data_IF_864001486700
#
_entry.id   IF_864001486700
#
_cell.length_a   1.000
_cell.length_b   1.000
_cell.length_c   1.000
_cell.angle_alpha   90.00
_cell.angle_beta   90.00
_cell.angle_gamma   90.00
#
_symmetry.space_group_name_H-M   'P 1'
#
loop_
_entity.id
_entity.type
_entity.pdbx_description
1 polymer ?
#
# COMPACT_ATOMS: atom_id res chain seq x y z
N UNK A 1 -22.02 6.93 70.18
CA UNK A 1 -22.02 5.85 69.08
C UNK A 1 -21.98 6.37 67.56
N UNK A 2 -21.55 7.36 66.80
CA UNK A 2 -20.41 6.39 66.26
C UNK A 2 -21.38 6.84 64.70
N UNK A 3 -21.79 7.70 64.54
CA UNK A 3 -21.90 7.88 62.95
C UNK A 3 -21.18 7.96 61.82
N UNK A 4 -21.20 7.26 60.91
CA UNK A 4 -20.03 6.99 59.77
C UNK A 4 -20.50 7.92 58.89
N UNK A 5 -19.62 8.42 58.46
CA UNK A 5 -19.81 9.46 57.30
C UNK A 5 -19.51 8.55 55.97
N UNK A 6 -20.02 7.64 55.15
CA UNK A 6 -19.06 7.24 53.76
C UNK A 6 -19.18 8.46 53.13
N UNK A 7 -17.77 8.51 52.98
CA UNK A 7 -17.00 9.65 51.83
C UNK A 7 -16.92 8.91 50.20
N UNK A 8 -18.05 9.19 49.48
CA UNK A 8 -18.22 8.42 47.77
C UNK A 8 -17.01 9.70 47.55
N UNK A 9 -15.77 8.62 47.31
CA UNK A 9 -14.61 9.37 46.14
C UNK A 9 -15.14 9.31 45.26
N UNK A 10 -15.81 9.84 44.22
CA UNK A 10 -16.10 10.06 42.75
C UNK A 10 -15.04 9.89 42.03
N UNK A 11 -14.34 8.63 41.72
CA UNK A 11 -13.32 8.35 40.37
C UNK A 11 -13.18 9.68 39.74
N UNK A 12 -12.70 10.48 39.45
CA UNK A 12 -12.73 11.41 37.63
C UNK A 12 -12.10 9.99 37.10
N UNK A 13 -13.04 10.02 36.18
CA UNK A 13 -12.61 9.04 34.80
C UNK A 13 -11.66 9.85 33.98
N UNK A 14 -10.22 8.91 34.33
CA UNK A 14 -9.30 9.61 33.08
C UNK A 14 -9.98 9.85 32.00
N UNK A 15 -9.20 10.46 31.22
CA UNK A 15 -9.43 10.77 29.67
C UNK A 15 -8.81 9.17 29.19
N UNK A 16 -9.96 8.79 28.42
CA UNK A 16 -9.88 7.62 27.48
C UNK A 16 -8.35 7.07 26.92
N UNK A 17 -7.65 6.09 27.11
CA UNK A 17 -6.80 5.73 26.48
C UNK A 17 -7.36 5.54 25.03
N UNK A 18 -6.34 5.81 23.93
CA UNK A 18 -7.15 5.62 22.54
C UNK A 18 -7.61 3.83 22.47
N UNK A 19 -8.64 4.63 22.10
CA UNK A 19 -9.86 3.57 21.92
C UNK A 19 -9.68 3.09 20.94
N UNK A 20 -9.24 1.38 20.90
CA UNK A 20 -9.73 0.06 19.81
C UNK A 20 -9.36 0.71 18.02
N UNK A 21 -8.40 0.95 17.89
CA UNK A 21 -7.90 0.65 16.09
C UNK A 21 -9.15 0.52 15.22
N UNK A 22 -9.64 1.89 15.18
CA UNK A 22 -10.34 2.48 14.04
C UNK A 22 -8.94 2.37 12.85
N UNK A 23 -9.79 1.09 11.27
CA UNK A 23 -8.72 1.20 10.38
C UNK A 23 -9.16 2.50 9.53
N UNK A 24 -7.34 3.29 9.43
CA UNK A 24 -7.62 4.29 8.38
C UNK A 24 -8.28 4.21 7.14
N UNK A 25 -9.00 5.58 6.52
CA UNK A 25 -9.80 6.07 5.67
C UNK A 25 -8.81 5.32 4.66
N UNK A 26 -9.71 4.87 3.25
CA UNK A 26 -8.94 4.63 1.89
C UNK A 26 -8.21 5.72 1.55
N UNK A 27 -8.56 7.26 1.19
CA UNK A 27 -7.75 8.25 1.43
C UNK A 27 -6.76 8.26 1.84
N UNK A 28 -6.44 7.99 2.73
CA UNK A 28 -5.36 8.02 3.75
C UNK A 28 -4.44 7.04 3.56
N UNK A 29 -4.95 5.50 3.58
CA UNK A 29 -3.87 4.58 2.66
C UNK A 29 -3.66 4.93 1.70
N UNK A 30 -4.24 5.44 0.81
CA UNK A 30 -3.84 5.95 -0.85
C UNK A 30 -2.42 6.48 -0.72
N UNK A 31 -2.86 7.69 0.05
CA UNK A 31 -1.62 8.45 0.08
C UNK A 31 -0.75 8.23 1.26
N UNK A 32 -0.41 7.43 1.56
CA UNK A 32 0.77 6.90 2.43
C UNK A 32 1.50 6.14 1.48
N UNK A 33 0.19 5.39 0.85
CA UNK A 33 0.82 4.41 -0.50
C UNK A 33 1.89 4.96 -2.09
N UNK A 34 0.99 6.05 -2.12
CA UNK A 34 1.99 6.80 -3.12
C UNK A 34 2.87 7.71 -2.23
N UNK A 35 3.35 8.07 -1.90
CA UNK A 35 4.53 8.74 -0.88
C UNK A 35 5.57 7.90 -0.71
N UNK A 36 5.03 6.34 -0.17
CA UNK A 36 6.19 5.38 -0.44
C UNK A 36 6.22 4.40 -1.60
N UNK A 37 5.71 4.59 -3.24
CA UNK A 37 6.07 4.46 -4.26
C UNK A 37 6.36 5.77 -4.90
N UNK A 38 6.44 6.64 -4.61
CA UNK A 38 7.36 7.74 -5.16
C UNK A 38 8.08 7.46 -4.79
N UNK A 39 8.81 7.20 -3.23
CA UNK A 39 10.89 7.30 -3.05
C UNK A 39 11.03 5.76 -4.08
N UNK A 40 10.14 4.98 -4.04
CA UNK A 40 11.16 3.72 -4.27
C UNK A 40 10.90 3.51 -5.57
N UNK A 41 10.14 4.53 -6.54
CA UNK A 41 10.12 4.70 -8.16
C UNK A 41 10.59 6.38 -8.47
N UNK A 42 11.74 6.24 -8.82
CA UNK A 42 12.62 7.71 -8.93
C UNK A 42 11.84 8.04 -10.64
N UNK A 43 11.68 9.12 -11.42
CA UNK A 43 11.69 9.54 -12.20
C UNK A 43 12.06 8.75 -13.08
N UNK A 44 13.37 8.22 -13.97
CA UNK A 44 14.01 7.95 -14.40
C UNK A 44 13.54 6.16 -14.54
N UNK A 45 13.14 5.71 -13.46
CA UNK A 45 13.00 4.14 -13.57
C UNK A 45 11.72 3.71 -13.59
N UNK A 46 10.98 4.40 -14.37
CA UNK A 46 9.53 4.08 -14.15
C UNK A 46 9.81 2.74 -15.89
N UNK A 47 9.30 1.77 -15.46
CA UNK A 47 9.79 1.04 -16.52
C UNK A 47 9.07 0.92 -17.89
N UNK A 48 9.92 0.46 -18.68
CA UNK A 48 9.51 0.41 -20.52
C UNK A 48 8.14 -0.18 -20.77
N UNK A 49 7.74 -0.20 -21.80
CA UNK A 49 6.37 -0.96 -21.71
C UNK A 49 7.31 -2.32 -22.07
N UNK A 50 8.10 -2.52 -22.56
CA UNK A 50 9.25 -3.73 -23.14
C UNK A 50 9.38 -4.45 -22.18
N UNK A 51 9.83 -3.76 -20.86
CA UNK A 51 9.93 -4.39 -19.82
C UNK A 51 9.21 -4.71 -19.12
N UNK A 52 8.00 -4.39 -19.25
CA UNK A 52 6.69 -5.07 -18.57
C UNK A 52 6.01 -5.70 -19.44
N UNK A 53 6.27 -6.11 -20.89
CA UNK A 53 6.31 -7.01 -21.69
C UNK A 53 6.51 -8.28 -21.47
N UNK A 54 8.19 -8.34 -20.96
CA UNK A 54 9.29 -9.21 -20.99
C UNK A 54 8.81 -9.87 -19.68
N UNK A 55 8.40 -9.11 -18.66
CA UNK A 55 8.02 -9.55 -17.30
C UNK A 55 6.44 -10.44 -17.35
N UNK A 56 5.63 -10.21 -17.92
CA UNK A 56 4.60 -11.10 -18.75
C UNK A 56 5.07 -12.02 -18.96
N UNK A 57 5.68 -11.96 -20.44
CA UNK A 57 6.15 -13.27 -20.97
C UNK A 57 6.74 -13.96 -19.85
N UNK A 58 7.71 -13.93 -19.22
CA UNK A 58 8.40 -14.70 -18.20
C UNK A 58 7.67 -15.57 -17.21
N UNK A 59 6.21 -14.64 -17.02
CA UNK A 59 5.27 -15.64 -16.24
C UNK A 59 5.10 -16.86 -16.77
N UNK A 60 4.75 -16.27 -18.13
CA UNK A 60 3.70 -17.50 -19.12
C UNK A 60 4.68 -18.73 -19.31
N UNK A 61 6.21 -18.67 -19.11
CA UNK A 61 7.15 -19.50 -19.16
C UNK A 61 7.36 -20.70 -18.28
N UNK A 62 7.23 -21.89 -18.97
CA UNK A 62 7.11 -23.21 -18.31
C UNK A 62 7.69 -23.35 -17.27
N UNK A 63 9.47 -22.94 -16.65
CA UNK A 63 9.61 -23.18 -15.11
C UNK A 63 9.20 -21.81 -14.71
N UNK A 64 8.82 -20.70 -14.20
CA UNK A 64 7.90 -20.57 -13.25
C UNK A 64 6.97 -21.09 -13.02
N UNK A 65 5.77 -21.53 -13.75
CA UNK A 65 4.31 -22.06 -14.17
C UNK A 65 4.54 -23.67 -13.33
N UNK A 66 5.64 -24.57 -13.93
CA UNK A 66 5.68 -25.47 -13.06
C UNK A 66 5.88 -25.45 -11.44
N UNK A 67 7.05 -24.04 -11.23
CA UNK A 67 7.39 -24.26 -9.60
C UNK A 67 5.93 -23.88 -9.07
N UNK A 68 5.21 -23.13 -9.55
CA UNK A 68 3.75 -22.37 -9.05
C UNK A 68 2.66 -23.91 -8.95
N UNK A 69 2.44 -24.67 -9.98
CA UNK A 69 1.80 -26.22 -10.05
C UNK A 69 2.53 -27.06 -8.46
N UNK A 70 3.80 -27.44 -8.83
CA UNK A 70 4.67 -27.52 -7.86
C UNK A 70 4.25 -27.53 -6.36
N UNK A 71 4.08 -26.44 -5.98
CA UNK A 71 3.79 -25.82 -4.97
C UNK A 71 2.62 -25.29 -4.31
N UNK A 72 1.54 -25.01 -4.91
CA UNK A 72 0.23 -24.55 -5.03
C UNK A 72 -0.77 -25.31 -5.82
N UNK A 73 -0.06 -26.03 -6.43
CA UNK A 73 -1.77 -26.90 -7.15
C UNK A 73 -2.14 -26.17 -8.71
N UNK A 74 -1.71 -25.11 -8.69
CA UNK A 74 -2.65 -24.48 -9.81
C UNK A 74 -1.97 -23.77 -10.88
N UNK A 75 -2.39 -23.25 -12.15
CA UNK A 75 -1.50 -22.41 -12.70
C UNK A 75 -1.12 -20.92 -11.79
N UNK A 76 -0.12 -20.38 -12.18
CA UNK A 76 0.12 -18.74 -11.55
C UNK A 76 -1.17 -17.94 -12.45
N UNK A 77 -1.37 -17.06 -11.64
CA UNK A 77 -2.10 -16.00 -11.88
C UNK A 77 -1.30 -15.00 -12.67
N UNK A 78 -1.13 -14.59 -14.18
CA UNK A 78 -0.60 -13.71 -14.61
C UNK A 78 -0.95 -12.60 -14.87
N UNK A 79 -2.40 -12.34 -15.39
CA UNK A 79 -3.67 -11.17 -14.92
C UNK A 79 -2.47 -9.86 -14.22
N UNK A 80 -1.99 -10.17 -13.28
CA UNK A 80 -1.11 -8.59 -12.84
C UNK A 80 -0.21 -8.05 -13.95
N UNK A 81 0.48 -9.12 -14.37
CA UNK A 81 1.22 -8.53 -14.95
C UNK A 81 0.98 -8.16 -16.45
N UNK A 82 0.14 -8.19 -17.10
CA UNK A 82 -0.96 -8.70 -18.50
C UNK A 82 -1.63 -6.95 -18.45
N UNK A 83 -1.91 -6.39 -16.77
CA UNK A 83 -2.67 -5.75 -16.46
C UNK A 83 -1.51 -4.36 -16.98
N UNK A 84 -0.71 -4.42 -15.82
CA UNK A 84 0.60 -3.29 -16.28
C UNK A 84 0.96 -2.85 -17.59
N UNK A 85 1.22 -4.44 -18.62
CA UNK A 85 1.75 -4.13 -19.73
C UNK A 85 0.38 -3.17 -20.66
N UNK A 86 -0.88 -3.82 -20.65
CA UNK A 86 -2.34 -3.28 -21.31
C UNK A 86 -2.01 -1.55 -20.59
N UNK A 87 -2.15 -1.56 -19.20
CA UNK A 87 -2.30 -0.11 -18.62
C UNK A 87 -0.18 0.95 -19.35
N UNK A 88 0.36 0.48 -19.59
CA UNK A 88 1.83 1.14 -19.90
C UNK A 88 1.51 1.04 -21.52
N UNK A 89 0.54 0.75 -22.46
CA UNK A 89 0.20 0.71 -23.76
C UNK A 89 -0.94 1.87 -23.92
N UNK A 90 -1.73 2.03 -23.17
CA UNK A 90 -2.60 3.04 -23.35
C UNK A 90 -1.71 4.44 -22.46
N UNK A 91 -0.97 4.28 -21.49
CA UNK A 91 -0.52 5.66 -21.22
C UNK A 91 1.11 5.88 -21.82
N UNK A 92 1.16 5.46 -23.09
CA UNK A 92 1.96 5.60 -23.74
C UNK A 92 2.42 6.95 -24.42
N UNK A 93 1.55 7.75 -25.34
CA UNK A 93 1.35 8.80 -25.35
C UNK A 93 1.61 10.19 -24.55
N UNK A 94 1.36 9.61 -23.18
CA UNK A 94 1.67 10.97 -22.24
C UNK A 94 2.95 11.16 -22.24
N UNK A 95 3.11 12.61 -21.66
CA UNK A 95 4.47 13.13 -21.23
C UNK A 95 4.99 12.09 -20.02
N UNK A 96 6.53 11.84 -19.88
CA UNK A 96 7.13 11.43 -18.83
C UNK A 96 6.53 11.29 -17.52
N UNK A 97 6.53 12.48 -17.42
CA UNK A 97 6.02 13.23 -15.81
C UNK A 97 4.67 12.81 -15.25
N UNK A 98 3.56 12.96 -16.40
CA UNK A 98 2.33 12.66 -16.38
C UNK A 98 1.99 11.45 -16.36
N UNK A 99 2.91 10.20 -17.20
CA UNK A 99 3.39 9.12 -16.88
C UNK A 99 3.45 8.25 -16.01
N UNK A 100 4.40 9.37 -15.29
CA UNK A 100 4.66 8.11 -14.11
C UNK A 100 4.25 8.62 -12.96
N UNK A 101 2.94 9.96 -13.07
CA UNK A 101 2.18 10.13 -12.00
C UNK A 101 1.00 9.37 -11.87
N UNK A 102 0.40 8.69 -13.50
CA UNK A 102 -0.35 7.94 -13.43
C UNK A 102 -0.35 6.22 -12.89
N UNK A 103 0.96 6.33 -13.22
CA UNK A 103 1.15 4.67 -12.79
C UNK A 103 1.55 5.09 -11.02
N UNK A 104 2.27 6.06 -10.71
CA UNK A 104 2.51 5.64 -9.01
C UNK A 104 0.59 5.76 -8.63
N UNK A 105 0.05 6.82 -9.44
CA UNK A 105 -1.42 6.52 -8.47
C UNK A 105 -2.12 4.60 -8.80
N UNK A 106 -2.13 4.87 -9.76
CA UNK A 106 -2.87 3.35 -9.74
C UNK A 106 -2.11 2.36 -9.22
N UNK A 107 -0.66 2.49 -8.60
CA UNK A 107 -0.12 1.40 -8.26
C UNK A 107 -0.78 1.48 -6.68
N UNK A 108 -0.39 2.66 -6.37
CA UNK A 108 -1.11 2.99 -4.69
C UNK A 108 -2.58 2.73 -4.88
N UNK A 109 -3.57 3.10 -5.38
CA UNK A 109 -4.79 2.13 -5.56
C UNK A 109 -4.75 1.36 -5.19
N UNK A 110 -3.96 0.20 -5.92
CA UNK A 110 -4.24 -1.26 -6.21
C UNK A 110 -3.51 -1.77 -5.02
N UNK A 111 -2.49 -1.18 -4.28
CA UNK A 111 -2.04 -1.66 -3.27
C UNK A 111 -2.88 -0.93 -1.74
N UNK A 112 -3.53 0.05 -2.11
CA UNK A 112 -4.95 0.58 -0.68
C UNK A 112 -5.51 -0.16 -0.44
N UNK A 113 -6.28 -1.29 -2.02
CA UNK A 113 -7.21 -1.86 -2.26
C UNK A 113 -6.88 -3.59 -1.45
N UNK A 114 -5.12 -3.30 -1.62
CA UNK A 114 -4.83 -4.97 -0.85
C UNK A 114 -4.91 -4.78 0.11
N UNK A 115 -4.84 -3.66 0.81
CA UNK A 115 -4.73 -3.18 2.52
C UNK A 115 -5.59 -3.11 3.39
N UNK A 116 -7.06 -3.05 2.65
CA UNK A 116 -8.12 -2.75 2.96
C UNK A 116 -8.63 -4.15 3.31
N UNK A 117 -8.09 -5.24 2.22
CA UNK A 117 -8.75 -6.64 2.77
C UNK A 117 -8.19 -7.32 3.75
N UNK A 118 -9.29 -8.45 4.70
CA UNK A 118 -9.65 -8.75 5.56
C UNK A 118 -8.37 -9.54 6.24
N UNK A 119 -7.33 -9.85 4.94
CA UNK A 119 -6.01 -10.46 5.26
C UNK A 119 -4.89 -9.41 5.28
N UNK A 120 -4.79 -8.19 5.11
CA UNK A 120 -3.80 -7.65 5.50
C UNK A 120 -3.42 -7.54 7.24
N UNK A 121 -1.93 -7.60 7.54
CA UNK A 121 -1.53 -6.99 8.31
C UNK A 121 -1.70 -6.52 8.97
N UNK A 122 -2.15 -5.27 8.68
CA UNK A 122 -3.20 -4.04 9.48
C UNK A 122 -3.83 -3.89 10.21
N UNK A 123 -4.67 -5.65 9.86
CA UNK A 123 -5.69 -5.71 11.54
C UNK A 123 -4.79 -5.49 12.15
N UNK A 124 -3.66 -6.25 12.52
CA UNK A 124 -2.56 -6.61 13.62
C UNK A 124 -2.11 -5.59 14.13
N UNK A 125 -1.28 -5.08 13.22
CA UNK A 125 -0.21 -4.31 13.33
C UNK A 125 -0.42 -2.60 12.31
N UNK A 126 -0.27 -1.32 13.34
CA UNK A 126 -0.49 -0.17 13.06
C UNK A 126 0.60 -0.14 12.02
N UNK A 127 0.36 0.81 11.08
CA UNK A 127 1.40 1.82 10.28
C UNK A 127 2.59 2.57 11.22
N UNK A 128 3.67 2.69 10.87
CA UNK A 128 4.56 3.71 11.33
C UNK A 128 4.24 5.08 11.29
N UNK A 129 3.91 5.58 11.68
CA UNK A 129 4.03 7.18 11.47
C UNK A 129 4.88 7.88 11.79
N UNK A 130 6.37 7.95 12.41
CA UNK A 130 6.93 9.05 12.44
C UNK A 130 8.54 7.97 12.88
N UNK A 131 9.39 8.15 11.65
CA UNK A 131 9.00 8.72 10.36
C UNK A 131 8.62 7.52 9.43
N UNK A 132 7.64 8.24 8.52
CA UNK A 132 6.99 7.16 7.38
C UNK A 132 8.18 6.51 6.60
N UNK A 133 9.03 7.74 6.07
CA UNK A 133 10.15 7.91 5.05
C UNK A 133 11.38 8.43 5.69
N UNK A 134 12.54 8.25 5.59
CA UNK A 134 13.54 8.72 5.44
C UNK A 134 13.39 9.94 4.48
N UNK A 135 14.23 11.27 5.30
CA UNK A 135 14.06 12.21 4.47
C UNK A 135 14.63 12.45 3.43
N UNK A 136 15.48 11.77 2.91
CA UNK A 136 16.73 11.39 1.76
C UNK A 136 15.82 10.78 0.91
N UNK A 137 14.93 10.21 0.82
CA UNK A 137 14.11 9.50 -0.24
C UNK A 137 12.55 10.23 -0.39
N UNK A 138 12.56 11.37 0.19
CA UNK A 138 10.63 12.31 0.33
C UNK A 138 11.01 12.64 -0.90
N UNK A 139 9.89 12.78 -1.82
CA UNK A 139 9.58 13.29 -3.32
C UNK A 139 8.81 14.50 -2.51
N UNK A 140 9.35 15.70 -3.19
CA UNK A 140 8.26 16.77 -2.32
C UNK A 140 7.39 16.84 -3.20
N UNK A 141 6.98 16.40 -4.22
CA UNK A 141 5.63 16.35 -5.11
C UNK A 141 4.71 15.50 -4.46
N UNK A 142 4.89 14.69 -3.06
CA UNK A 142 4.24 13.95 -2.77
C UNK A 142 4.42 13.63 -1.28
N UNK A 143 3.73 14.57 -0.88
CA UNK A 143 4.19 14.24 0.77
C UNK A 143 3.42 13.44 1.47
N UNK A 144 3.92 12.28 2.18
CA UNK A 144 3.23 11.89 3.42
C UNK A 144 2.27 12.60 4.04
N UNK A 145 0.63 11.67 4.40
CA UNK A 145 0.22 12.37 5.08
C UNK A 145 0.41 12.63 6.27
#
# INVERSE_FOLDING_TARGET
MGAVASRFASAKATPDAPSASSRPDFDTMRQQELALEAAQTPLEEVPSCLTLFDKWLTCYALGPQFRHVYRYGTVGDCSPRREDFKFCLTTRELEPAQRRDAWLTRRAEIKAHARQGLRSSETIWTMRQAPLLDPTWVDPSYPPP
#
